data_IF_344666904523
#
_entry.id   IF_344666904523
#
_cell.length_a   1.000
_cell.length_b   1.000
_cell.length_c   1.000
_cell.angle_alpha   90.00
_cell.angle_beta   90.00
_cell.angle_gamma   90.00
#
_symmetry.space_group_name_H-M   'P 1'
#
loop_
_entity.id
_entity.type
_entity.pdbx_description
1 polymer ?
#
# COMPACT_ATOMS: atom_id res chain seq x y z
N UNK A 1 -9.04 11.76 -20.05
CA UNK A 1 -8.07 10.77 -20.05
C UNK A 1 -6.89 11.05 -19.64
N UNK A 2 -6.43 11.58 -18.65
CA UNK A 2 -4.78 11.31 -18.41
C UNK A 2 -4.53 9.99 -17.89
N UNK A 3 -3.96 9.31 -18.81
CA UNK A 3 -3.12 7.94 -18.19
C UNK A 3 -1.73 8.90 -17.32
N UNK A 4 -1.90 7.89 -15.99
CA UNK A 4 -0.68 7.65 -15.34
C UNK A 4 0.74 7.50 -16.52
N UNK A 5 1.79 7.89 -16.25
CA UNK A 5 3.49 7.68 -17.12
C UNK A 5 2.86 6.24 -16.61
N UNK A 6 2.65 5.48 -17.72
CA UNK A 6 3.40 4.38 -18.03
C UNK A 6 4.63 4.25 -17.89
N UNK A 7 5.48 3.61 -17.06
CA UNK A 7 7.00 3.29 -17.36
C UNK A 7 7.18 2.30 -17.97
N UNK A 8 7.16 1.90 -19.09
CA UNK A 8 7.47 0.99 -19.87
C UNK A 8 8.45 0.41 -20.00
N UNK A 9 8.28 -1.00 -18.92
CA UNK A 9 9.65 -1.79 -19.12
C UNK A 9 10.71 -1.61 -20.35
N UNK A 10 11.34 -1.15 -20.98
CA UNK A 10 11.92 -1.24 -21.95
C UNK A 10 13.03 -2.24 -22.13
N UNK A 11 13.61 -2.49 -21.32
CA UNK A 11 14.68 -3.33 -21.28
C UNK A 11 14.76 -4.62 -20.38
N UNK A 12 15.33 -5.87 -21.42
CA UNK A 12 15.06 -7.09 -19.91
C UNK A 12 16.33 -6.73 -18.40
N UNK A 13 15.86 -6.98 -17.73
CA UNK A 13 16.61 -7.01 -16.36
C UNK A 13 17.97 -7.87 -16.35
N UNK A 14 17.67 -9.33 -16.93
CA UNK A 14 18.34 -10.12 -17.30
C UNK A 14 19.59 -9.94 -18.10
N UNK A 15 19.33 -9.31 -19.18
CA UNK A 15 20.84 -9.45 -19.96
C UNK A 15 20.71 -7.76 -20.93
N UNK A 16 19.78 -6.63 -20.50
CA UNK A 16 19.56 -5.17 -20.94
C UNK A 16 19.13 -5.21 -22.33
N UNK A 17 19.14 -6.77 -23.13
CA UNK A 17 18.20 -6.30 -24.51
C UNK A 17 16.88 -5.86 -24.77
N UNK A 18 17.05 -5.07 -25.36
CA UNK A 18 15.10 -4.22 -25.52
C UNK A 18 14.01 -5.60 -25.48
N UNK A 19 13.01 -4.89 -24.95
CA UNK A 19 11.91 -6.20 -25.08
C UNK A 19 11.50 -5.84 -26.01
N UNK A 20 10.34 -7.31 -26.50
CA UNK A 20 9.52 -6.59 -27.78
C UNK A 20 7.91 -7.68 -27.23
N UNK A 21 7.14 -7.31 -27.84
CA UNK A 21 5.87 -7.50 -27.71
C UNK A 21 5.73 -9.22 -28.41
N UNK A 22 5.47 -10.11 -28.30
CA UNK A 22 5.75 -11.36 -28.31
C UNK A 22 4.51 -12.17 -28.18
N UNK A 23 3.78 -13.01 -29.19
CA UNK A 23 2.32 -13.37 -29.13
C UNK A 23 2.94 -15.34 -28.90
N UNK A 24 3.25 -15.86 -27.83
CA UNK A 24 2.95 -17.15 -27.37
C UNK A 24 1.94 -18.12 -26.74
N UNK A 25 1.93 -19.48 -27.41
CA UNK A 25 1.27 -20.42 -26.75
C UNK A 25 1.32 -20.61 -25.29
N UNK A 26 0.20 -20.05 -24.11
CA UNK A 26 0.08 -20.34 -22.78
C UNK A 26 -1.05 -21.32 -22.41
N UNK A 27 -1.00 -21.36 -20.57
CA UNK A 27 -1.93 -22.24 -20.45
C UNK A 27 -3.33 -21.20 -20.86
N UNK A 28 -4.81 -21.47 -21.57
CA UNK A 28 -5.58 -20.67 -21.28
C UNK A 28 -5.89 -19.92 -23.14
N UNK A 29 -4.51 -20.28 -23.62
CA UNK A 29 -4.43 -19.77 -25.25
C UNK A 29 -3.22 -18.90 -25.35
N UNK A 30 -2.98 -18.46 -26.38
CA UNK A 30 -2.36 -17.37 -26.92
C UNK A 30 -2.66 -16.20 -26.41
N UNK A 31 -1.49 -16.10 -25.41
CA UNK A 31 -0.71 -14.20 -24.93
C UNK A 31 0.39 -13.50 -25.14
N UNK A 32 -0.17 -12.23 -26.01
CA UNK A 32 0.92 -11.75 -25.92
C UNK A 32 1.26 -10.90 -24.90
N UNK A 33 2.39 -10.99 -24.55
CA UNK A 33 3.47 -10.32 -23.91
C UNK A 33 5.08 -9.77 -23.85
N UNK A 34 5.49 -8.36 -23.08
CA UNK A 34 6.69 -8.34 -23.56
C UNK A 34 7.46 -9.69 -22.85
N UNK A 35 8.31 -9.93 -23.94
CA UNK A 35 9.38 -10.91 -24.02
C UNK A 35 10.63 -10.10 -24.65
N UNK A 36 11.86 -10.97 -23.74
CA UNK A 36 13.19 -10.61 -24.40
C UNK A 36 13.48 -11.75 -25.32
N UNK A 37 14.37 -10.74 -26.67
CA UNK A 37 14.23 -11.95 -27.70
C UNK A 37 15.65 -12.77 -27.75
N UNK A 38 16.12 -12.18 -26.86
CA UNK A 38 17.90 -12.60 -26.72
C UNK A 38 17.86 -13.99 -25.16
N UNK A 39 17.20 -13.52 -24.66
CA UNK A 39 17.18 -14.74 -23.12
C UNK A 39 15.89 -15.21 -22.82
N UNK A 40 15.03 -14.88 -23.57
CA UNK A 40 13.34 -15.71 -23.44
C UNK A 40 12.86 -14.73 -22.05
N UNK A 41 13.41 -14.28 -20.99
CA UNK A 41 12.83 -13.21 -20.00
C UNK A 41 11.48 -12.63 -20.73
N UNK A 42 10.66 -12.64 -19.46
CA UNK A 42 9.06 -12.64 -19.76
C UNK A 42 8.77 -11.55 -18.50
N UNK A 43 8.51 -10.10 -18.94
CA UNK A 43 7.62 -9.46 -18.19
C UNK A 43 6.19 -9.33 -17.35
N UNK A 44 6.58 -10.18 -16.59
CA UNK A 44 4.95 -10.90 -16.29
C UNK A 44 4.12 -9.31 -15.67
N UNK A 45 4.51 -8.71 -15.94
CA UNK A 45 3.61 -7.13 -15.07
C UNK A 45 2.89 -7.09 -13.69
N UNK A 46 3.07 -8.26 -12.87
CA UNK A 46 2.50 -8.79 -11.61
C UNK A 46 2.28 -7.76 -10.90
N UNK A 47 0.89 -7.63 -10.27
CA UNK A 47 1.05 -6.23 -9.40
C UNK A 47 2.07 -6.12 -8.01
N UNK A 48 2.42 -4.99 -7.97
CA UNK A 48 3.85 -4.74 -6.78
C UNK A 48 2.83 -4.70 -5.44
N UNK A 49 3.12 -5.96 -4.30
CA UNK A 49 2.76 -6.32 -2.67
C UNK A 49 3.28 -4.56 -2.33
N UNK A 50 1.96 -4.46 -1.98
CA UNK A 50 2.48 -2.84 -0.70
C UNK A 50 1.47 -3.16 0.51
N UNK A 51 1.97 -2.93 1.57
CA UNK A 51 1.65 -3.20 3.28
C UNK A 51 0.93 -1.92 3.71
N UNK A 52 0.31 -1.87 4.39
CA UNK A 52 -1.03 -1.18 4.85
C UNK A 52 -1.43 -1.61 6.51
N UNK A 53 -1.01 -0.16 7.27
CA UNK A 53 -1.19 -0.54 8.59
C UNK A 53 -2.45 0.40 8.94
N UNK A 54 -3.66 0.10 9.75
CA UNK A 54 -4.15 0.51 10.60
C UNK A 54 -3.60 0.83 12.28
N UNK A 55 -2.84 1.68 12.30
CA UNK A 55 -2.31 1.58 13.55
C UNK A 55 -3.15 2.45 14.77
N UNK A 56 -3.07 1.05 15.80
CA UNK A 56 -3.53 2.02 17.08
C UNK A 56 -3.01 1.56 18.12
N UNK A 57 -3.01 3.28 18.57
CA UNK A 57 -1.72 3.87 19.28
C UNK A 57 -2.65 2.95 20.65
N UNK A 58 -2.31 2.35 21.51
CA UNK A 58 -2.93 1.96 22.64
C UNK A 58 -2.51 2.10 24.13
N UNK A 59 -1.64 3.13 24.15
CA UNK A 59 -0.97 4.21 25.35
C UNK A 59 -1.25 5.07 24.85
N UNK A 60 -2.20 5.91 23.95
CA UNK A 60 -3.07 6.90 23.61
C UNK A 60 -4.24 6.80 23.53
N UNK A 61 -5.02 6.18 24.20
CA UNK A 61 -6.34 6.48 24.44
C UNK A 61 -7.04 5.51 23.54
N UNK A 62 -6.57 4.01 22.44
CA UNK A 62 -6.63 3.43 21.58
C UNK A 62 -7.02 4.17 20.04
N UNK A 63 -6.74 5.66 20.30
CA UNK A 63 -6.66 6.19 18.75
C UNK A 63 -5.74 5.55 17.95
N UNK A 64 -6.26 5.46 16.46
CA UNK A 64 -6.31 5.28 15.47
C UNK A 64 -4.97 6.86 14.26
N UNK A 65 -3.90 6.34 13.87
CA UNK A 65 -2.43 7.32 13.40
C UNK A 65 -2.96 7.28 12.04
N UNK A 66 -3.16 8.10 12.38
CA UNK A 66 -3.20 8.25 10.46
C UNK A 66 -1.97 10.02 10.14
N UNK A 67 -1.04 9.60 8.78
CA UNK A 67 -0.03 10.46 8.67
C UNK A 67 -0.30 10.52 7.52
N UNK A 68 0.42 12.13 7.24
CA UNK A 68 0.91 12.87 5.76
C UNK A 68 1.88 12.35 4.80
N UNK A 69 1.97 12.38 4.00
CA UNK A 69 3.04 11.90 3.34
C UNK A 69 3.34 13.05 2.86
N UNK A 70 5.30 13.11 3.05
CA UNK A 70 5.47 14.57 2.93
C UNK A 70 5.69 15.44 1.23
N UNK A 71 6.15 14.19 0.54
CA UNK A 71 5.64 14.12 -0.96
C UNK A 71 4.22 14.35 -1.90
N UNK A 72 3.24 14.27 -0.85
CA UNK A 72 2.14 14.31 -1.38
C UNK A 72 1.53 15.98 -1.21
N UNK A 73 0.57 16.31 -2.14
CA UNK A 73 0.25 17.96 -2.11
C UNK A 73 -0.99 17.50 -1.19
N UNK A 74 -1.69 18.97 -1.39
CA UNK A 74 -2.64 18.62 0.25
C UNK A 74 -2.66 18.28 1.28
N UNK A 75 -3.67 17.87 1.78
CA UNK A 75 -3.91 17.38 3.98
C UNK A 75 -4.70 16.71 4.27
N UNK A 76 -4.10 15.18 3.01
CA UNK A 76 -4.91 14.09 3.44
C UNK A 76 -3.51 13.64 4.23
N UNK A 77 -4.51 13.15 5.47
CA UNK A 77 -3.57 11.73 6.10
C UNK A 77 -4.28 10.11 5.78
N UNK A 78 -3.45 9.45 5.59
CA UNK A 78 -3.45 8.39 5.35
C UNK A 78 -2.92 7.50 6.12
N UNK A 79 -3.21 5.96 6.06
CA UNK A 79 -3.05 4.78 6.84
C UNK A 79 -1.21 4.85 6.16
N UNK A 80 -0.27 4.36 7.46
CA UNK A 80 0.89 4.14 7.04
C UNK A 80 1.21 2.87 6.55
N UNK A 81 1.86 2.87 4.88
CA UNK A 81 1.74 2.18 4.16
C UNK A 81 3.64 2.31 3.39
N UNK A 82 3.55 0.41 3.23
CA UNK A 82 5.04 0.65 2.26
C UNK A 82 5.15 -0.31 1.48
N UNK A 83 6.34 -0.82 0.77
CA UNK A 83 6.24 -1.69 0.19
C UNK A 83 6.67 -2.79 0.39
N UNK A 84 6.96 -4.17 0.45
CA UNK A 84 7.25 -5.21 0.82
C UNK A 84 8.11 -5.74 0.08
N UNK A 85 9.26 -6.09 0.89
CA UNK A 85 10.73 -5.88 0.22
C UNK A 85 10.60 -7.62 0.14
N UNK A 86 12.39 -7.89 -0.26
CA UNK A 86 12.32 -9.24 -0.87
C UNK A 86 12.74 -9.91 0.77
N UNK A 87 12.56 -11.17 1.03
CA UNK A 87 13.16 -12.22 1.94
C UNK A 87 12.18 -11.62 3.12
N UNK A 88 11.38 -10.91 3.23
CA UNK A 88 10.47 -10.57 4.46
C UNK A 88 9.18 -11.26 4.00
N UNK A 89 8.31 -11.95 5.80
CA UNK A 89 7.12 -11.76 5.50
C UNK A 89 6.65 -10.89 5.45
N UNK A 90 4.75 -10.55 5.03
CA UNK A 90 4.24 -9.67 5.19
C UNK A 90 4.14 -8.58 6.44
N UNK A 91 3.72 -10.18 8.01
CA UNK A 91 3.57 -9.22 8.97
C UNK A 91 5.21 -8.57 9.42
N UNK A 92 6.26 -9.19 8.99
CA UNK A 92 7.52 -8.71 9.26
C UNK A 92 8.14 -7.02 8.30
N UNK A 93 7.07 -7.27 7.26
CA UNK A 93 7.55 -6.07 6.74
C UNK A 93 6.39 -4.76 7.23
N UNK A 94 4.76 -5.54 7.46
CA UNK A 94 4.32 -3.69 7.78
C UNK A 94 4.76 -3.52 9.68
N UNK A 95 5.65 -4.35 10.17
CA UNK A 95 6.21 -3.81 11.41
C UNK A 95 6.98 -2.69 11.29
N UNK A 96 8.26 -3.62 10.50
CA UNK A 96 9.38 -2.29 10.04
C UNK A 96 8.87 -0.86 9.88
N UNK A 97 7.58 -0.84 8.85
CA UNK A 97 7.50 -0.08 8.04
C UNK A 97 6.48 0.96 9.31
N UNK A 98 5.53 0.27 10.03
CA UNK A 98 5.56 1.25 11.40
C UNK A 98 5.96 1.50 12.07
N UNK A 99 7.62 0.61 12.62
CA UNK A 99 8.78 1.04 13.57
C UNK A 99 9.27 2.38 12.71
N UNK A 100 9.91 2.14 11.63
CA UNK A 100 10.69 3.24 10.97
C UNK A 100 10.27 4.80 10.37
N UNK A 101 8.95 4.96 9.97
CA UNK A 101 7.88 5.45 10.24
C UNK A 101 7.67 6.15 11.09
N UNK A 102 7.16 5.86 12.15
CA UNK A 102 6.85 6.65 13.30
C UNK A 102 7.21 6.25 14.60
N UNK A 103 8.85 5.71 14.87
CA UNK A 103 9.58 5.17 15.82
C UNK A 103 8.15 3.90 16.88
N UNK A 104 7.15 3.94 16.56
CA UNK A 104 6.19 2.99 17.54
C UNK A 104 6.72 1.70 18.17
N UNK A 105 6.49 1.17 19.25
CA UNK A 105 6.95 0.07 19.26
C UNK A 105 6.03 -1.04 18.64
N UNK A 106 5.86 -1.59 17.71
CA UNK A 106 5.09 -3.06 17.49
C UNK A 106 4.82 -3.98 18.68
N UNK A 107 3.15 -3.98 18.61
CA UNK A 107 2.86 -4.79 19.48
C UNK A 107 2.48 -6.29 19.26
N UNK A 108 1.63 -6.24 17.97
CA UNK A 108 0.58 -7.17 17.63
C UNK A 108 0.34 -6.34 16.20
N UNK A 109 -0.11 -7.95 15.48
CA UNK A 109 -0.53 -7.54 14.29
C UNK A 109 -1.55 -8.58 13.64
N UNK A 110 -2.44 -8.28 13.03
CA UNK A 110 -3.48 -8.86 12.27
C UNK A 110 -4.17 -8.67 10.70
N UNK A 111 -4.31 -9.67 10.35
CA UNK A 111 -4.50 -9.28 8.92
C UNK A 111 -5.55 -8.88 8.91
N UNK A 112 -6.44 -7.42 8.19
CA UNK A 112 -7.98 -7.09 7.90
C UNK A 112 -7.96 -7.89 6.86
N UNK A 113 -7.35 -7.40 5.55
CA UNK A 113 -7.76 -8.46 4.34
C UNK A 113 -6.71 -7.58 3.24
N UNK A 114 -7.13 -8.15 1.83
CA UNK A 114 -6.34 -7.95 0.65
C UNK A 114 -7.13 -7.14 -0.50
N UNK A 115 -6.38 -5.83 -0.63
CA UNK A 115 -7.48 -5.07 -1.99
C UNK A 115 -6.49 -4.45 -2.98
N UNK A 116 -7.68 -4.68 -3.79
CA UNK A 116 -6.83 -4.03 -4.83
C UNK A 116 -6.98 -2.79 -5.29
N UNK A 117 -6.12 -2.42 -5.81
CA UNK A 117 -4.94 -1.08 -6.13
C UNK A 117 -4.96 -0.99 -7.60
N UNK A 118 -5.86 -1.06 -8.96
CA UNK A 118 -5.72 -1.24 -9.95
C UNK A 118 -4.68 -0.64 -10.89
N UNK A 119 -5.24 0.44 -10.71
CA UNK A 119 -4.70 2.08 -11.10
C UNK A 119 -3.03 2.15 -11.06
N UNK A 120 -2.94 1.54 -10.01
CA UNK A 120 -1.33 1.41 -9.27
C UNK A 120 -0.94 0.20 -9.93
N UNK A 121 -1.56 -0.42 -10.62
CA UNK A 121 -1.05 -1.97 -10.84
C UNK A 121 -0.11 -2.44 -8.91
N UNK A 122 -0.92 -2.44 -7.77
CA UNK A 122 -0.42 -2.63 -6.90
C UNK A 122 -1.73 -3.68 -6.20
N UNK A 123 -1.14 -4.37 -5.22
CA UNK A 123 -2.04 -5.38 -4.45
C UNK A 123 -1.69 -5.18 -2.86
N UNK A 124 -2.62 -4.39 -2.12
CA UNK A 124 -2.56 -3.82 -0.35
C UNK A 124 -2.73 -4.78 0.60
N UNK A 125 -1.89 -5.28 1.23
CA UNK A 125 -2.81 -6.28 2.33
C UNK A 125 -2.18 -5.40 3.29
N UNK A 126 -3.65 -5.38 4.09
CA UNK A 126 -3.74 -4.51 5.35
C UNK A 126 -3.96 -5.35 6.19
N UNK A 127 -3.20 -4.97 7.61
CA UNK A 127 -2.66 -5.27 8.48
C UNK A 127 -3.29 -4.35 10.03
N UNK A 128 -4.28 -4.75 11.11
CA UNK A 128 -4.02 -3.79 12.25
C UNK A 128 -3.29 -3.79 13.11
N UNK A 129 -2.37 -2.66 13.45
CA UNK A 129 -1.31 -3.01 13.77
C UNK A 129 -1.42 -2.58 15.32
N UNK A 130 -1.67 -3.06 16.74
CA UNK A 130 -0.96 -2.32 17.37
C UNK A 130 0.26 -2.10 17.91
N UNK A 131 0.36 -0.75 18.64
CA UNK A 131 1.63 -0.19 19.17
C UNK A 131 1.30 0.92 19.65
N UNK A 132 2.85 1.21 20.43
CA UNK A 132 2.95 2.09 21.77
C UNK A 132 4.43 2.91 21.61
N UNK A 133 4.37 3.92 22.07
CA UNK A 133 5.31 5.00 22.46
C UNK A 133 5.43 6.39 21.96
N UNK A 134 6.61 6.76 21.97
CA UNK A 134 6.46 8.41 21.78
C UNK A 134 6.44 8.43 20.38
N UNK A 135 5.81 8.65 19.27
CA UNK A 135 5.85 9.21 18.03
C UNK A 135 6.86 10.18 17.72
N UNK A 136 7.36 9.93 17.02
CA UNK A 136 8.57 10.27 15.72
C UNK A 136 8.69 9.74 14.26
N UNK A 137 8.28 10.79 13.64
CA UNK A 137 8.00 10.82 12.13
C UNK A 137 9.13 10.40 11.58
N UNK A 138 9.73 9.86 10.58
CA UNK A 138 10.57 9.69 9.35
C UNK A 138 10.29 10.97 8.81
N UNK A 139 11.31 11.04 7.71
CA UNK A 139 11.26 12.28 6.57
C UNK A 139 10.28 12.00 5.94
N UNK A 140 9.81 10.93 5.51
CA UNK A 140 8.95 10.59 4.46
C UNK A 140 7.47 10.83 5.16
N UNK A 141 7.50 11.47 6.57
CA UNK A 141 5.71 11.97 6.67
C UNK A 141 6.26 13.40 7.45
N UNK A 142 5.25 13.99 6.97
CA UNK A 142 5.23 15.46 7.01
C UNK A 142 4.64 15.84 8.98
N UNK A 143 3.24 15.36 9.11
CA UNK A 143 2.64 15.33 9.55
C UNK A 143 1.86 14.00 10.23
N UNK A 144 1.70 13.80 11.32
CA UNK A 144 0.14 13.17 12.35
C UNK A 144 -0.59 13.67 13.02
N UNK A 145 -1.06 12.64 12.91
CA UNK A 145 -2.89 12.85 13.69
C UNK A 145 -3.97 11.32 14.29
N UNK A 146 -3.74 11.57 15.68
CA UNK A 146 -4.42 10.31 16.22
C UNK A 146 -6.21 10.69 16.60
N UNK A 147 -7.02 9.89 15.52
CA UNK A 147 -8.75 9.80 15.66
C UNK A 147 -9.02 8.96 16.61
N UNK A 148 -9.93 9.46 16.88
CA UNK A 148 -11.08 7.99 17.87
C UNK A 148 -11.58 7.27 16.72
N UNK A 149 -12.21 6.60 16.65
CA UNK A 149 -12.59 5.39 15.75
C UNK A 149 -14.11 6.32 15.38
N UNK A 150 -14.67 6.62 16.30
CA UNK A 150 -15.56 7.67 15.62
C UNK A 150 -15.49 8.66 14.71
N UNK A 151 -14.28 9.20 14.58
CA UNK A 151 -13.87 10.51 13.63
C UNK A 151 -13.04 9.91 12.36
N UNK A 152 -12.72 8.63 12.24
CA UNK A 152 -12.28 8.50 11.14
C UNK A 152 -12.98 8.39 10.38
N UNK A 153 -12.06 8.88 9.11
CA UNK A 153 -12.79 9.02 7.23
C UNK A 153 -12.09 8.56 6.63
N UNK A 154 -13.37 6.71 5.91
CA UNK A 154 -12.75 6.43 4.71
C UNK A 154 -12.98 7.11 3.44
N UNK A 155 -12.36 6.45 2.24
CA UNK A 155 -11.90 6.80 1.10
C UNK A 155 -12.25 5.03 -0.07
N UNK A 156 -12.79 5.92 -1.00
CA UNK A 156 -13.67 4.98 -1.87
C UNK A 156 -12.18 3.80 -2.84
N UNK A 157 -11.38 3.86 -2.22
CA UNK A 157 -9.84 3.33 -3.53
C UNK A 157 -8.71 3.03 -2.25
N UNK A 158 -8.11 1.67 -2.32
CA UNK A 158 -6.93 1.43 -1.86
C UNK A 158 -6.98 1.33 -0.52
N UNK A 159 -6.26 1.43 0.49
CA UNK A 159 -6.31 1.82 1.75
C UNK A 159 -7.44 1.95 3.06
N UNK A 160 -7.91 3.07 1.94
CA UNK A 160 -9.64 3.22 2.56
C UNK A 160 -10.82 2.64 2.69
N UNK A 161 -10.54 1.33 1.86
CA UNK A 161 -11.41 -0.09 2.34
C UNK A 161 -11.03 -0.61 3.53
N UNK A 162 -9.88 -1.08 3.49
CA UNK A 162 -9.13 -1.72 4.70
C UNK A 162 -9.83 -0.76 5.92
N UNK A 163 -9.42 0.36 5.82
CA UNK A 163 -10.27 1.16 7.47
C UNK A 163 -11.56 0.94 7.39
N UNK A 164 -12.62 1.26 6.59
CA UNK A 164 -13.53 0.48 6.25
C UNK A 164 -13.83 -0.57 6.85
N UNK A 165 -13.30 -2.17 6.32
CA UNK A 165 -13.48 -2.97 6.84
C UNK A 165 -13.26 -3.59 8.22
N UNK A 166 -12.01 -2.69 8.76
CA UNK A 166 -11.59 -2.78 10.35
C UNK A 166 -12.45 -1.89 11.60
N UNK A 167 -13.27 -0.68 10.38
CA UNK A 167 -13.78 -0.33 11.53
C UNK A 167 -15.41 -0.82 11.14
N UNK A 168 -15.98 -1.06 10.07
CA UNK A 168 -16.78 -2.24 10.78
C UNK A 168 -17.28 -3.85 11.40
N UNK A 169 -16.36 -4.27 11.34
CA UNK A 169 -15.52 -5.36 12.41
C UNK A 169 -15.50 -5.24 13.67
N UNK A 170 -15.53 -3.73 14.31
CA UNK A 170 -15.44 -2.97 15.47
C UNK A 170 -16.94 -2.42 15.54
N UNK A 171 -18.00 -2.85 14.82
CA UNK A 171 -19.10 -2.16 15.26
C UNK A 171 -19.33 -0.80 14.73
N UNK A 172 -18.59 -0.08 14.15
CA UNK A 172 -18.67 1.37 13.85
C UNK A 172 -19.05 1.56 12.64
N UNK A 173 -19.97 2.31 11.95
CA UNK A 173 -20.25 2.75 10.74
C UNK A 173 -19.46 3.33 10.10
N UNK A 174 -18.64 2.90 8.62
CA UNK A 174 -17.43 3.83 7.89
C UNK A 174 -18.21 4.81 7.26
N UNK A 175 -17.68 6.20 7.02
CA UNK A 175 -18.48 6.96 6.85
C UNK A 175 -17.24 7.46 5.54
N UNK A 176 -17.33 7.82 4.35
CA UNK A 176 -16.73 7.77 3.15
C UNK A 176 -16.73 9.44 3.14
N UNK A 177 -15.13 9.74 2.51
CA UNK A 177 -14.61 11.64 1.97
C UNK A 177 -14.70 10.56 0.53
N UNK A 178 -14.49 11.56 -0.47
CA UNK A 178 -14.50 12.06 -1.72
C UNK A 178 -13.02 12.67 -1.71
N UNK A 179 -11.97 12.09 -1.89
CA UNK A 179 -10.57 12.51 -2.17
C UNK A 179 -10.89 13.43 -3.11
N UNK A 180 -9.94 14.53 -3.04
CA UNK A 180 -9.77 15.45 -4.62
C UNK A 180 -8.91 14.65 -5.22
N UNK A 181 -9.30 15.06 -6.82
CA UNK A 181 -8.44 14.94 -7.91
C UNK A 181 -7.50 15.02 -7.91
N UNK A 182 -6.23 14.45 -8.10
CA UNK A 182 -5.10 14.53 -8.09
C UNK A 182 -4.91 14.99 -9.60
N UNK A 183 -4.24 16.29 -9.34
CA UNK A 183 -3.88 17.28 -10.22
C UNK A 183 -2.51 16.75 -10.58
#
# INVERSE_FOLDING_TARGET
MSGAPSYETRFCSHCATALAMVEQAEDGGPKTRLRCPACGWTHWNNPTPVLAAVVECVDQGNQVLLARNAAWPGRLFALITGFMEAGETAPEGIAREVTEETSLQVLGQSLIGVYEFKRMNQIIIAYHVTARGPISLSPELAEYKLFAHADLRCWRAGTGLALADWLTARGHVPQFIELPPRT
#
